data_IF_348701399815
#
_entry.id   IF_348701399815
#
_cell.length_a   1.000
_cell.length_b   1.000
_cell.length_c   1.000
_cell.angle_alpha   90.00
_cell.angle_beta   90.00
_cell.angle_gamma   90.00
#
_symmetry.space_group_name_H-M   'P 1'
#
loop_
_entity.id
_entity.type
_entity.pdbx_description
1 polymer ?
#
# COMPACT_ATOMS: atom_id res chain seq x y z
N UNK A 1 24.31 21.73 -8.27
CA UNK A 1 23.34 21.58 -9.58
C UNK A 1 22.20 22.46 -9.49
N UNK A 2 21.60 23.07 -10.69
CA UNK A 2 21.27 24.33 -11.18
C UNK A 2 19.51 23.50 -10.45
N UNK A 3 19.18 24.12 -9.94
CA UNK A 3 18.05 24.23 -9.12
C UNK A 3 16.60 24.20 -10.08
N UNK A 4 15.78 22.79 -10.40
CA UNK A 4 14.49 23.14 -10.58
C UNK A 4 13.37 24.20 -10.20
N UNK A 5 13.00 24.85 -11.18
CA UNK A 5 12.11 26.02 -11.54
C UNK A 5 10.79 25.47 -10.66
N UNK A 6 10.16 25.95 -10.44
CA UNK A 6 8.69 25.68 -9.86
C UNK A 6 8.17 24.95 -10.85
N UNK A 7 7.66 25.17 -11.84
CA UNK A 7 7.29 24.83 -13.12
C UNK A 7 7.79 23.51 -13.36
N UNK A 8 9.35 23.07 -13.70
CA UNK A 8 9.52 21.97 -13.93
C UNK A 8 9.51 21.18 -12.64
N UNK A 9 9.04 21.57 -11.09
CA UNK A 9 8.94 20.75 -9.90
C UNK A 9 7.64 19.87 -9.96
N UNK A 10 6.42 20.72 -10.77
CA UNK A 10 5.41 20.37 -11.02
C UNK A 10 5.28 19.49 -12.31
N UNK A 11 6.14 19.06 -13.31
CA UNK A 11 5.84 18.53 -14.26
C UNK A 11 6.58 17.34 -14.07
N UNK A 12 7.94 17.52 -12.98
CA UNK A 12 8.49 16.22 -12.90
C UNK A 12 7.54 15.42 -11.73
N UNK A 13 6.80 16.07 -10.70
CA UNK A 13 5.38 15.32 -10.13
C UNK A 13 4.21 14.85 -10.47
N UNK A 14 3.89 15.44 -11.89
CA UNK A 14 2.44 15.10 -12.54
C UNK A 14 3.15 13.65 -13.33
N UNK A 15 4.17 13.82 -13.95
CA UNK A 15 4.95 12.46 -15.14
C UNK A 15 5.06 11.35 -14.18
N UNK A 16 5.69 11.87 -12.71
CA UNK A 16 6.11 10.80 -11.68
C UNK A 16 4.75 9.75 -10.95
N UNK A 17 3.52 10.57 -11.02
CA UNK A 17 2.24 10.16 -10.74
C UNK A 17 1.61 9.55 -11.92
N UNK A 18 1.95 9.89 -13.10
CA UNK A 18 1.52 8.90 -14.41
C UNK A 18 2.18 7.75 -14.88
N UNK A 19 3.36 7.93 -13.97
CA UNK A 19 4.32 6.34 -13.97
C UNK A 19 5.08 6.33 -15.08
N UNK A 20 5.88 7.69 -15.52
CA UNK A 20 6.78 8.07 -16.64
C UNK A 20 8.17 7.50 -15.29
N UNK A 21 9.08 7.04 -16.27
CA UNK A 21 11.00 6.59 -15.59
C UNK A 21 11.37 7.93 -15.45
N UNK A 22 12.26 7.65 -14.69
CA UNK A 22 13.38 9.29 -14.68
C UNK A 22 14.14 9.14 -15.44
N UNK A 23 14.51 8.68 -16.64
CA UNK A 23 14.96 8.76 -17.71
C UNK A 23 14.10 9.38 -19.06
N UNK A 24 12.89 9.12 -18.96
CA UNK A 24 12.07 9.66 -19.82
C UNK A 24 11.29 11.25 -19.27
N UNK A 25 11.20 11.32 -18.05
CA UNK A 25 11.10 12.40 -17.66
C UNK A 25 11.99 13.49 -17.56
N UNK A 26 13.75 12.87 -17.59
CA UNK A 26 14.60 13.43 -17.79
C UNK A 26 15.38 14.59 -19.34
N UNK A 27 14.86 13.06 -20.16
CA UNK A 27 15.00 13.85 -21.52
C UNK A 27 14.27 14.81 -21.79
N UNK A 28 12.86 14.44 -21.49
CA UNK A 28 11.68 15.95 -21.73
C UNK A 28 12.11 17.05 -21.68
N UNK A 29 12.57 16.80 -20.08
CA UNK A 29 13.22 18.73 -19.61
C UNK A 29 14.66 18.89 -19.68
N UNK A 30 15.25 18.32 -20.29
CA UNK A 30 16.43 18.44 -20.71
C UNK A 30 17.43 18.36 -19.34
N UNK A 31 16.98 17.46 -18.19
CA UNK A 31 17.83 16.90 -17.25
C UNK A 31 18.32 15.89 -16.99
N UNK A 32 19.09 15.62 -16.37
CA UNK A 32 19.51 14.03 -16.48
C UNK A 32 18.52 13.28 -15.80
N UNK A 33 18.93 12.12 -15.93
CA UNK A 33 18.02 10.82 -14.91
C UNK A 33 17.95 10.94 -13.71
N UNK A 34 19.99 11.21 -13.42
CA UNK A 34 19.90 11.15 -12.03
C UNK A 34 19.43 12.42 -10.95
N UNK A 35 19.57 13.83 -11.80
CA UNK A 35 18.73 15.15 -11.50
C UNK A 35 17.26 14.73 -10.76
N UNK A 36 16.45 14.00 -11.40
CA UNK A 36 15.11 13.55 -11.44
C UNK A 36 14.96 12.86 -10.31
N UNK A 37 15.98 11.59 -10.01
CA UNK A 37 16.14 10.68 -9.44
C UNK A 37 16.15 11.33 -7.61
N UNK A 38 17.43 12.19 -8.09
CA UNK A 38 17.52 12.88 -6.74
C UNK A 38 16.53 14.10 -5.95
N UNK A 39 16.12 14.39 -6.90
CA UNK A 39 15.31 15.18 -6.41
C UNK A 39 13.39 14.08 -5.87
N UNK A 40 13.24 13.18 -6.64
CA UNK A 40 11.90 12.86 -5.89
C UNK A 40 12.25 12.01 -4.99
N UNK A 41 13.75 11.02 -5.17
CA UNK A 41 14.02 10.86 -3.46
C UNK A 41 14.33 11.53 -2.69
N UNK A 42 14.54 12.65 -2.89
CA UNK A 42 14.72 13.69 -1.35
C UNK A 42 13.53 14.10 -0.97
N UNK A 43 12.46 13.44 -1.27
CA UNK A 43 10.86 13.86 -1.25
C UNK A 43 10.25 12.19 -0.72
N UNK A 44 11.29 11.58 -0.78
CA UNK A 44 10.97 9.88 -0.71
C UNK A 44 9.67 9.68 -1.25
N UNK A 45 9.89 10.19 -3.01
CA UNK A 45 9.05 9.56 -3.84
C UNK A 45 7.64 9.94 -3.42
N UNK A 46 7.28 10.77 -2.87
CA UNK A 46 6.00 11.63 -2.03
C UNK A 46 5.72 13.03 -2.97
N UNK A 47 4.73 13.53 -3.62
CA UNK A 47 4.68 14.84 -4.00
C UNK A 47 4.23 15.41 -2.75
N UNK A 48 5.00 16.46 -2.12
CA UNK A 48 4.73 17.76 -1.42
C UNK A 48 3.37 18.37 -1.76
N UNK A 49 2.53 18.43 -0.65
CA UNK A 49 1.25 18.89 -1.05
C UNK A 49 1.17 20.46 -1.26
N UNK A 50 0.20 20.86 -2.14
CA UNK A 50 0.48 22.08 -3.06
C UNK A 50 -0.63 22.79 -1.64
N UNK A 51 0.27 23.68 -1.39
CA UNK A 51 -0.57 24.64 -0.08
C UNK A 51 -1.47 25.53 -1.10
N UNK A 52 -2.52 25.21 -0.44
CA UNK A 52 -4.19 25.86 -0.60
C UNK A 52 -4.01 26.75 0.12
N UNK A 53 -4.31 28.41 -0.31
CA UNK A 53 -4.56 29.51 0.67
C UNK A 53 -6.13 29.23 1.36
N UNK A 54 -6.10 29.67 2.28
CA UNK A 54 -7.59 29.39 3.17
C UNK A 54 -8.25 30.32 2.49
N UNK A 55 -9.57 30.28 1.96
CA UNK A 55 -9.98 31.73 1.45
C UNK A 55 -10.59 33.45 2.49
N UNK A 56 -10.26 32.71 3.72
CA UNK A 56 -10.48 33.52 5.01
C UNK A 56 -8.81 34.36 5.04
N UNK A 57 -7.77 34.03 3.97
CA UNK A 57 -6.51 35.02 4.26
C UNK A 57 -6.61 35.70 2.92
N UNK A 58 -6.06 36.96 3.20
CA UNK A 58 -5.56 37.72 1.72
C UNK A 58 -4.96 37.03 0.78
N UNK A 59 -5.81 37.25 -0.57
CA UNK A 59 -4.97 37.09 -1.74
C UNK A 59 -3.92 38.26 -1.98
N UNK A 60 -3.28 37.65 -2.85
CA UNK A 60 -1.94 39.16 -3.75
C UNK A 60 -2.94 39.54 -3.85
N UNK A 61 -3.95 39.86 -4.94
CA UNK A 61 -4.72 40.67 -5.51
C UNK A 61 -5.40 41.86 -4.50
N UNK A 62 -6.04 40.86 -3.52
CA UNK A 62 -6.65 41.89 -2.19
C UNK A 62 -5.20 43.01 -1.52
N UNK A 63 -4.17 42.20 -1.56
CA UNK A 63 -2.94 43.03 -1.15
C UNK A 63 -2.12 43.89 -1.70
N UNK A 64 -2.24 44.34 -3.17
CA UNK A 64 -2.32 44.59 -3.83
C UNK A 64 -3.37 46.31 -4.21
N UNK A 65 -4.69 45.56 -3.77
CA UNK A 65 -5.45 46.60 -3.88
C UNK A 65 -5.17 47.60 -2.54
N UNK A 66 -5.11 46.71 -1.32
CA UNK A 66 -4.53 47.45 -0.01
C UNK A 66 -3.54 48.58 -0.03
N UNK A 67 -2.56 47.84 -1.20
CA UNK A 67 -1.29 48.84 -1.28
C UNK A 67 -1.81 50.48 -2.15
N UNK A 68 -2.36 49.89 -2.88
CA UNK A 68 -3.12 51.06 -3.71
C UNK A 68 -3.95 52.28 -2.89
N UNK A 69 -4.88 51.56 -1.97
CA UNK A 69 -5.94 52.30 -1.41
C UNK A 69 -4.76 52.93 -0.12
N UNK A 70 -3.94 52.15 0.14
CA UNK A 70 -2.98 53.35 1.37
C UNK A 70 -2.14 53.90 0.40
N UNK A 71 -1.38 54.11 -0.72
CA UNK A 71 -0.91 54.71 -1.40
C UNK A 71 -1.87 56.33 -1.64
N UNK A 72 -3.07 56.60 -2.12
CA UNK A 72 -3.88 56.83 -2.19
C UNK A 72 -4.24 57.91 -1.27
N UNK A 73 -3.98 57.41 -0.08
CA UNK A 73 -4.66 57.74 1.36
C UNK A 73 -5.90 57.50 1.84
N UNK A 74 -6.96 56.12 1.08
CA UNK A 74 -7.68 55.81 1.82
C UNK A 74 -7.98 55.75 2.99
N UNK A 75 -9.33 55.55 4.09
CA UNK A 75 -9.25 55.19 5.27
C UNK A 75 -9.46 53.70 5.35
N UNK A 76 -8.61 53.44 5.81
CA UNK A 76 -8.90 51.48 6.54
C UNK A 76 -10.20 51.17 6.41
N UNK A 77 -11.51 51.61 6.32
CA UNK A 77 -12.70 51.47 6.21
C UNK A 77 -13.51 51.59 4.68
N UNK A 78 -12.42 52.51 3.81
CA UNK A 78 -12.98 52.43 2.60
C UNK A 78 -11.96 51.11 1.83
N UNK A 79 -10.95 50.61 2.21
CA UNK A 79 -10.56 49.74 1.66
C UNK A 79 -10.86 48.83 2.16
N UNK A 80 -10.81 48.28 3.33
CA UNK A 80 -11.89 46.88 3.86
C UNK A 80 -13.40 46.83 3.23
N UNK A 81 -14.09 47.99 3.03
CA UNK A 81 -15.42 47.95 2.11
C UNK A 81 -15.29 47.95 0.71
N UNK A 82 -14.56 48.07 -0.05
CA UNK A 82 -14.25 47.75 -1.32
C UNK A 82 -13.41 46.00 -1.83
N UNK A 83 -12.69 45.95 -0.46
CA UNK A 83 -12.57 44.26 -0.54
C UNK A 83 -13.32 43.10 0.12
N UNK A 84 -14.74 43.63 0.67
CA UNK A 84 -15.40 42.94 1.42
C UNK A 84 -15.15 42.05 2.54
N UNK A 85 -14.06 42.81 3.61
CA UNK A 85 -13.46 42.34 4.49
C UNK A 85 -14.03 43.26 5.95
N UNK A 86 -13.72 42.69 6.79
CA UNK A 86 -13.01 43.43 8.19
C UNK A 86 -12.36 44.24 8.38
N UNK A 87 -12.52 45.95 8.68
CA UNK A 87 -11.60 46.76 8.82
C UNK A 87 -10.25 46.20 9.79
N UNK A 88 -11.23 45.41 10.71
CA UNK A 88 -9.80 45.16 11.29
C UNK A 88 -8.87 44.15 10.60
N UNK A 89 -9.01 43.59 10.10
CA UNK A 89 -8.57 42.73 8.82
C UNK A 89 -7.39 43.23 7.99
N UNK A 90 -7.57 44.63 7.65
CA UNK A 90 -6.60 45.57 6.48
C UNK A 90 -5.67 45.85 8.25
N UNK A 91 -6.69 46.40 8.79
CA UNK A 91 -5.51 47.26 10.19
C UNK A 91 -4.17 46.46 10.73
N UNK A 92 -4.81 44.85 10.99
CA UNK A 92 -3.33 43.78 11.47
C UNK A 92 -2.76 43.69 10.31
N UNK A 93 -2.96 43.70 8.76
CA UNK A 93 -2.46 43.17 7.88
C UNK A 93 -1.07 44.39 7.69
N UNK A 94 -1.66 45.96 7.55
CA UNK A 94 -0.88 47.13 7.39
C UNK A 94 0.30 46.47 8.91
N UNK A 95 -0.57 46.53 10.04
CA UNK A 95 0.97 46.58 11.45
C UNK A 95 1.51 45.37 11.61
N UNK A 96 1.63 43.93 10.96
CA UNK A 96 2.24 42.81 10.89
C UNK A 96 2.69 43.61 9.73
N UNK A 97 3.06 44.16 9.00
CA UNK A 97 3.88 44.51 7.41
C UNK A 97 4.46 45.82 7.91
N UNK A 98 4.81 46.66 8.77
CA UNK A 98 5.37 47.72 8.44
C UNK A 98 4.60 48.96 8.50
N UNK A 99 3.21 49.08 8.61
CA UNK A 99 2.51 50.16 9.14
C UNK A 99 2.35 50.75 7.41
N UNK A 100 1.56 51.72 7.27
CA UNK A 100 0.60 52.32 6.02
C UNK A 100 1.91 52.97 5.70
N UNK A 101 3.09 53.18 6.11
CA UNK A 101 4.34 54.20 4.73
C UNK A 101 5.24 53.05 4.52
N UNK A 102 5.35 51.07 5.05
CA UNK A 102 5.75 50.78 4.57
C UNK A 102 5.73 49.66 3.61
N UNK A 103 4.03 49.29 3.90
CA UNK A 103 3.47 48.46 3.37
C UNK A 103 3.40 48.18 2.09
N UNK A 104 4.23 46.81 1.39
CA UNK A 104 4.19 46.69 0.39
C UNK A 104 3.54 45.25 -0.12
N UNK A 105 2.85 44.95 -1.13
CA UNK A 105 1.77 43.69 -1.24
C UNK A 105 2.81 42.44 -1.26
N UNK A 106 3.68 42.23 -2.03
CA UNK A 106 4.61 41.17 -2.34
C UNK A 106 5.16 40.66 -1.21
N UNK A 107 5.91 41.65 -0.27
CA UNK A 107 6.60 41.72 0.96
C UNK A 107 5.44 41.21 1.81
N UNK A 108 4.39 41.44 2.22
CA UNK A 108 3.72 41.05 2.99
C UNK A 108 2.98 39.80 2.62
N UNK A 109 3.05 39.38 1.44
CA UNK A 109 2.29 38.00 1.00
C UNK A 109 3.58 36.95 0.91
N UNK A 110 4.63 37.28 0.87
CA UNK A 110 5.70 36.30 0.86
C UNK A 110 6.21 36.13 2.45
N UNK A 111 5.86 37.16 3.44
CA UNK A 111 6.11 37.16 4.36
C UNK A 111 4.64 36.31 5.53
N UNK A 112 3.53 36.26 4.56
CA UNK A 112 2.35 35.68 4.90
C UNK A 112 2.73 34.20 5.06
N UNK A 113 3.01 33.94 3.40
CA UNK A 113 3.33 32.53 3.03
C UNK A 113 4.77 31.58 4.01
N UNK A 114 5.37 32.57 4.80
CA UNK A 114 7.01 32.15 5.45
C UNK A 114 5.73 31.78 7.16
N UNK A 115 4.84 32.65 6.97
CA UNK A 115 4.52 32.56 8.57
C UNK A 115 3.79 31.30 8.72
N UNK A 116 2.58 31.02 7.19
CA UNK A 116 2.24 29.95 7.06
C UNK A 116 3.25 28.67 6.81
N UNK A 117 4.36 28.21 7.36
CA UNK A 117 4.95 27.56 6.82
C UNK A 117 5.84 26.36 8.71
N UNK A 118 4.97 26.93 9.37
CA UNK A 118 5.06 26.35 10.68
C UNK A 118 5.30 24.97 10.62
N UNK A 119 6.17 24.95 10.61
CA UNK A 119 6.69 23.27 10.60
C UNK A 119 5.86 22.46 12.03
N UNK A 120 4.82 21.41 11.96
CA UNK A 120 4.05 20.79 12.85
C UNK A 120 4.89 19.58 13.34
N UNK A 121 5.66 19.28 14.04
CA UNK A 121 6.01 18.24 14.05
C UNK A 121 4.99 17.12 14.14
N UNK A 122 5.39 15.97 13.30
CA UNK A 122 4.50 14.94 13.08
C UNK A 122 3.91 13.87 14.32
N UNK A 123 3.04 13.55 14.44
CA UNK A 123 2.10 12.69 15.18
C UNK A 123 3.10 11.64 16.17
N UNK A 124 3.75 11.10 14.77
CA UNK A 124 4.75 9.81 15.41
C UNK A 124 6.08 10.77 15.93
N UNK A 125 5.88 11.79 16.08
CA UNK A 125 7.38 12.42 17.23
C UNK A 125 6.84 13.30 18.39
N UNK A 126 5.59 13.07 18.32
CA UNK A 126 4.90 13.36 19.71
C UNK A 126 4.51 12.65 20.58
N UNK A 127 4.39 11.54 20.01
CA UNK A 127 3.71 10.01 20.47
C UNK A 127 4.90 9.12 20.19
N UNK A 128 5.22 8.64 21.95
CA UNK A 128 6.49 7.83 21.64
C UNK A 128 5.86 6.18 21.03
N UNK A 129 4.66 6.50 22.39
CA UNK A 129 3.80 5.04 22.24
C UNK A 129 3.35 4.68 21.24
N UNK A 130 2.58 5.27 20.59
CA UNK A 130 2.22 5.45 19.11
C UNK A 130 3.11 5.05 18.29
N UNK A 131 4.29 5.60 18.35
CA UNK A 131 5.91 5.47 17.39
C UNK A 131 6.37 3.75 17.92
N UNK A 132 6.21 3.45 18.99
CA UNK A 132 7.09 2.47 19.44
C UNK A 132 5.87 1.36 18.73
N UNK A 133 4.56 1.29 18.87
CA UNK A 133 3.60 0.43 18.35
C UNK A 133 3.82 0.40 17.16
N UNK A 134 3.99 1.55 16.22
CA UNK A 134 4.08 1.53 14.71
C UNK A 134 5.10 0.78 14.18
N UNK A 135 6.68 0.92 14.87
CA UNK A 135 7.76 0.22 14.53
C UNK A 135 8.25 -0.89 14.69
N UNK A 136 7.37 -1.95 15.81
CA UNK A 136 7.15 -3.04 16.43
C UNK A 136 6.59 -3.84 15.15
N UNK A 137 5.00 -3.27 14.77
CA UNK A 137 4.16 -3.74 13.36
C UNK A 137 5.11 -3.94 12.37
N UNK A 138 5.44 -2.26 11.76
CA UNK A 138 5.98 -2.28 11.08
C UNK A 138 7.65 -3.55 10.84
N UNK A 139 7.94 -4.17 11.92
CA UNK A 139 9.08 -5.03 11.79
C UNK A 139 8.57 -6.57 11.62
N UNK A 140 7.39 -6.62 12.17
CA UNK A 140 6.61 -7.73 11.47
C UNK A 140 6.08 -8.06 10.37
N UNK A 141 6.60 -7.18 9.30
CA UNK A 141 6.32 -6.80 8.04
C UNK A 141 5.02 -6.55 7.74
N UNK A 142 4.09 -5.67 8.49
CA UNK A 142 3.20 -5.08 8.55
C UNK A 142 2.79 -4.14 7.74
N UNK A 143 2.36 -4.05 6.51
CA UNK A 143 2.13 -2.67 5.92
C UNK A 143 1.68 -1.49 7.09
N UNK A 144 2.15 -0.26 6.30
CA UNK A 144 1.32 1.12 7.14
C UNK A 144 0.02 0.73 7.15
N UNK A 145 -1.10 0.83 5.91
CA UNK A 145 -2.57 0.34 6.26
C UNK A 145 -2.79 -0.89 7.02
N UNK A 146 -1.94 -1.82 7.13
CA UNK A 146 -2.77 -2.86 8.23
C UNK A 146 -2.30 -2.44 9.59
N UNK A 147 -1.64 -1.85 9.83
CA UNK A 147 -0.80 -1.20 11.27
C UNK A 147 -2.11 -0.16 10.93
N UNK A 148 -2.75 0.77 10.59
CA UNK A 148 -3.66 1.35 11.00
C UNK A 148 -4.87 0.89 10.64
N UNK A 149 -5.31 -0.20 10.42
CA UNK A 149 -6.36 -1.20 10.37
C UNK A 149 -6.36 -1.60 11.50
N UNK A 150 -5.72 -1.91 12.30
CA UNK A 150 -4.94 -2.72 13.23
C UNK A 150 -5.39 -1.67 14.76
N UNK A 151 -4.39 -0.45 14.50
CA UNK A 151 -4.62 0.42 15.42
C UNK A 151 -6.18 0.98 15.73
N UNK A 152 -7.23 1.29 14.98
CA UNK A 152 -8.47 1.36 14.99
C UNK A 152 -9.38 0.67 15.58
N UNK A 153 -8.94 -0.91 15.32
CA UNK A 153 -9.90 -2.12 16.01
C UNK A 153 -9.37 -2.11 17.88
N UNK A 154 -8.27 -2.03 17.79
CA UNK A 154 -7.46 -2.34 19.29
C UNK A 154 -8.11 -0.75 19.62
N UNK A 155 -7.48 -0.16 19.74
CA UNK A 155 -7.51 1.67 20.37
C UNK A 155 -9.27 2.75 19.63
N UNK A 156 -10.14 1.96 19.53
CA UNK A 156 -11.06 2.96 18.89
C UNK A 156 -11.33 4.03 19.24
N UNK A 157 -11.47 4.23 20.66
CA UNK A 157 -11.95 5.32 21.41
C UNK A 157 -10.65 6.69 21.85
N UNK A 158 -9.57 5.97 21.62
CA UNK A 158 -8.21 6.52 21.50
C UNK A 158 -7.70 7.42 20.55
N UNK A 159 -8.09 8.51 20.29
CA UNK A 159 -7.73 9.35 19.20
C UNK A 159 -6.08 9.96 19.23
N UNK A 160 -5.39 9.69 20.28
CA UNK A 160 -4.20 9.88 20.52
C UNK A 160 -3.33 8.23 20.00
N UNK A 161 -3.70 7.72 19.30
CA UNK A 161 -3.30 6.15 19.06
C UNK A 161 -4.03 5.85 17.86
N UNK A 162 -4.69 6.99 17.40
CA UNK A 162 -4.74 6.15 15.45
C UNK A 162 -3.89 7.97 15.01
N UNK A 163 -3.18 7.14 13.99
CA UNK A 163 -2.74 7.60 12.56
C UNK A 163 -3.23 7.33 11.12
N UNK A 164 -2.81 8.15 9.82
CA UNK A 164 -2.87 8.00 8.77
C UNK A 164 -1.88 7.21 7.79
N UNK A 165 -2.23 6.32 7.25
CA UNK A 165 -1.22 5.47 6.63
C UNK A 165 0.01 6.15 5.99
N UNK A 166 -0.65 7.67 5.25
CA UNK A 166 0.07 8.51 4.53
C UNK A 166 1.17 8.78 5.70
N UNK A 167 0.64 9.41 7.25
CA UNK A 167 1.81 9.73 8.04
C UNK A 167 3.02 8.86 8.37
N UNK A 168 2.31 7.79 8.27
CA UNK A 168 3.59 6.60 8.58
C UNK A 168 4.61 6.49 7.63
N UNK A 169 4.44 6.41 5.87
CA UNK A 169 4.86 6.61 4.84
C UNK A 169 5.40 7.69 4.81
N UNK A 170 5.11 8.94 5.18
CA UNK A 170 5.86 10.51 5.00
C UNK A 170 7.30 9.99 6.05
N UNK A 171 6.27 9.76 7.15
CA UNK A 171 7.68 9.17 8.45
C UNK A 171 8.86 8.51 8.33
N UNK A 172 9.09 7.56 7.23
CA UNK A 172 9.81 6.59 6.67
C UNK A 172 10.32 6.83 5.30
N UNK A 173 9.80 7.56 4.67
CA UNK A 173 10.46 7.70 3.26
C UNK A 173 10.77 9.64 3.51
N UNK A 174 10.49 10.70 4.23
CA UNK A 174 10.54 12.09 3.97
C UNK A 174 11.94 12.21 5.05
N UNK A 175 12.66 12.47 4.47
CA UNK A 175 13.77 12.94 5.67
C UNK A 175 13.66 14.13 5.71
N UNK A 176 13.78 14.34 7.14
CA UNK A 176 13.71 15.50 7.93
C UNK A 176 12.25 15.33 8.81
N UNK A 177 11.37 14.39 8.65
CA UNK A 177 10.20 14.43 8.97
C UNK A 177 10.03 12.67 10.00
N UNK A 178 11.21 11.92 9.69
CA UNK A 178 11.56 10.83 9.87
C UNK A 178 11.44 10.32 11.54
N UNK A 179 10.51 10.16 12.21
CA UNK A 179 10.51 10.06 13.23
C UNK A 179 10.63 8.54 13.32
N UNK A 180 10.49 7.59 12.41
CA UNK A 180 10.39 5.90 12.71
C UNK A 180 11.71 5.36 11.49
N UNK A 181 12.53 4.54 12.45
CA UNK A 181 14.11 4.18 11.49
C UNK A 181 13.85 3.82 10.64
N UNK A 182 14.88 4.23 9.64
CA UNK A 182 15.18 4.18 8.30
C UNK A 182 14.88 2.50 7.78
N UNK A 183 15.70 1.80 8.74
CA UNK A 183 15.74 0.08 8.15
C UNK A 183 14.57 -0.24 8.10
N UNK A 184 13.04 0.30 8.81
CA UNK A 184 11.68 -0.46 8.75
C UNK A 184 11.33 -0.23 7.10
N UNK A 185 12.13 1.00 6.37
CA UNK A 185 11.72 0.62 4.76
C UNK A 185 12.02 -0.95 4.22
N UNK A 186 12.92 -1.17 4.36
CA UNK A 186 12.96 -2.79 3.83
C UNK A 186 12.30 -3.78 4.73
N UNK A 187 11.25 -3.57 5.66
CA UNK A 187 9.87 -4.19 5.86
C UNK A 187 9.65 -4.23 5.34
N UNK A 188 8.89 -3.39 4.46
CA UNK A 188 7.77 -2.81 3.68
C UNK A 188 7.54 -4.20 2.20
N UNK A 189 6.70 -4.46 2.09
CA UNK A 189 6.95 -5.36 0.86
C UNK A 189 7.75 -5.33 -0.58
N UNK A 190 7.73 -4.33 -0.53
CA UNK A 190 9.15 -3.70 -1.78
C UNK A 190 10.22 -3.64 -1.32
N UNK A 191 10.54 -3.35 -0.24
CA UNK A 191 12.08 -3.19 0.22
C UNK A 191 12.99 -1.73 -0.46
N UNK A 192 11.70 -0.70 -0.81
CA UNK A 192 12.40 0.14 -1.44
C UNK A 192 12.61 1.28 -0.98
N UNK A 193 13.78 2.30 -1.15
CA UNK A 193 13.93 3.14 -0.72
C UNK A 193 13.13 4.70 -0.70
N UNK A 194 11.82 4.41 -1.74
CA UNK A 194 11.62 5.78 -2.26
C UNK A 194 9.88 5.06 -2.79
N UNK A 195 9.25 5.53 -2.20
CA UNK A 195 7.85 5.22 -2.90
C UNK A 195 7.40 5.39 -4.96
N UNK A 196 6.81 4.65 -5.10
CA UNK A 196 6.93 5.06 -6.69
C UNK A 196 5.30 4.36 -7.07
N UNK A 197 4.79 4.94 -7.95
CA UNK A 197 3.57 4.71 -8.66
C UNK A 197 3.13 3.58 -8.78
N UNK A 198 2.03 2.69 -9.19
CA UNK A 198 1.38 1.61 -9.57
C UNK A 198 1.76 1.53 -11.00
N UNK A 199 2.22 0.61 -11.44
CA UNK A 199 2.20 0.41 -13.16
C UNK A 199 1.42 -0.86 -13.51
N UNK A 200 1.11 -0.59 -14.38
CA UNK A 200 -0.14 -2.19 -15.32
C UNK A 200 1.15 -3.08 -15.72
N UNK A 201 0.97 -4.22 -15.47
CA UNK A 201 1.83 -5.42 -15.86
C UNK A 201 1.18 -6.06 -16.84
N UNK A 202 1.51 -6.27 -18.19
CA UNK A 202 0.66 -7.36 -18.70
C UNK A 202 0.63 -8.43 -18.79
N UNK A 203 0.43 -9.77 -18.86
CA UNK A 203 -0.08 -11.46 -18.49
C UNK A 203 0.60 -12.21 -19.84
N UNK A 204 1.32 -13.29 -19.33
CA UNK A 204 1.82 -14.37 -19.93
C UNK A 204 1.74 -15.84 -19.46
N UNK A 205 1.10 -16.46 -20.73
CA UNK A 205 0.67 -17.52 -20.08
C UNK A 205 1.59 -18.94 -21.26
N UNK A 206 1.04 -20.51 -20.31
CA UNK A 206 1.39 -21.78 -21.00
C UNK A 206 0.42 -22.89 -20.01
N UNK A 207 0.40 -23.51 -21.11
CA UNK A 207 -0.18 -25.49 -20.50
C UNK A 207 -1.66 -25.55 -20.78
N UNK A 208 -1.66 -27.51 -21.54
CA UNK A 208 -3.04 -27.80 -21.23
C UNK A 208 -2.81 -28.71 -20.70
N UNK A 209 -4.15 -29.75 -19.61
CA UNK A 209 -4.56 -30.81 -18.64
C UNK A 209 -5.50 -30.98 -19.65
N UNK A 210 -5.67 -32.42 -19.58
CA UNK A 210 -6.64 -33.42 -20.03
C UNK A 210 -8.03 -33.58 -18.85
N UNK A 211 -8.98 -33.23 -19.53
CA UNK A 211 -10.11 -33.55 -19.49
C UNK A 211 -10.26 -32.16 -17.89
N UNK A 212 -10.39 -31.25 -17.67
CA UNK A 212 -10.50 -29.82 -16.79
C UNK A 212 -11.58 -29.73 -16.14
N UNK A 213 -12.26 -30.35 -14.93
CA UNK A 213 -13.37 -29.09 -14.98
C UNK A 213 -13.01 -28.01 -14.76
N UNK A 214 -13.50 -26.88 -15.98
CA UNK A 214 -13.47 -25.68 -15.87
C UNK A 214 -14.39 -25.11 -14.57
N UNK A 215 -13.62 -23.83 -14.41
CA UNK A 215 -14.34 -22.84 -13.02
C UNK A 215 -15.74 -22.12 -13.77
N UNK A 216 -16.28 -22.41 -15.20
CA UNK A 216 -17.07 -21.89 -15.46
C UNK A 216 -18.71 -22.89 -15.28
N UNK A 217 -18.04 -24.15 -14.43
CA UNK A 217 -18.70 -24.84 -14.42
C UNK A 217 -19.25 -25.19 -12.51
N UNK A 218 -18.61 -24.15 -11.93
CA UNK A 218 -18.11 -23.96 -10.15
C UNK A 218 -19.60 -23.76 -9.80
N UNK A 219 -20.54 -24.06 -8.72
CA UNK A 219 -21.60 -23.54 -8.41
C UNK A 219 -21.57 -22.49 -7.80
N UNK A 220 -22.10 -21.03 -8.36
CA UNK A 220 -22.73 -19.82 -8.30
C UNK A 220 -22.33 -19.17 -6.96
N UNK A 221 -22.56 -19.80 -6.31
CA UNK A 221 -22.28 -19.88 -4.31
C UNK A 221 -20.52 -19.39 -4.31
N UNK A 222 -20.11 -20.04 -5.14
CA UNK A 222 -18.48 -19.55 -4.75
C UNK A 222 -17.97 -18.66 -4.69
N UNK A 223 -18.71 -17.69 -5.71
CA UNK A 223 -18.09 -16.97 -7.04
C UNK A 223 -18.08 -15.23 -5.44
N UNK A 224 -19.09 -15.51 -4.91
CA UNK A 224 -19.01 -14.13 -4.46
C UNK A 224 -18.40 -14.11 -2.66
N UNK A 225 -17.99 -15.32 -2.66
CA UNK A 225 -17.15 -15.83 -1.62
C UNK A 225 -17.76 -15.57 0.10
N UNK A 226 -18.88 -15.91 0.30
CA UNK A 226 -19.72 -15.80 1.28
C UNK A 226 -19.52 -16.80 2.07
N UNK A 227 -19.37 -17.98 0.91
CA UNK A 227 -19.49 -19.77 1.89
C UNK A 227 -18.36 -19.77 1.92
N UNK A 228 -17.48 -20.44 3.16
CA UNK A 228 -16.36 -20.61 3.92
C UNK A 228 -16.01 -22.18 2.82
N UNK A 229 -15.06 -22.68 3.00
CA UNK A 229 -14.52 -24.01 2.28
C UNK A 229 -14.00 -23.99 0.83
N UNK A 230 -14.02 -23.18 0.26
CA UNK A 230 -13.39 -22.66 -1.18
C UNK A 230 -11.80 -22.16 -1.18
N UNK A 231 -11.37 -23.13 -1.92
CA UNK A 231 -9.66 -23.02 -1.68
C UNK A 231 -9.55 -22.23 -2.87
N UNK A 232 -8.18 -21.24 -3.39
CA UNK A 232 -7.44 -21.40 -3.91
C UNK A 232 -5.83 -21.97 -4.00
N UNK A 233 -5.62 -22.44 -4.68
CA UNK A 233 -4.31 -23.45 -5.02
C UNK A 233 -3.22 -23.08 -5.98
N UNK A 234 -1.99 -23.06 -5.35
CA UNK A 234 -0.39 -22.30 -6.63
C UNK A 234 0.56 -22.84 -5.99
N UNK A 235 1.90 -22.96 -6.69
CA UNK A 235 2.94 -23.44 -6.49
C UNK A 235 3.79 -21.43 -6.44
N UNK A 236 4.30 -21.80 -5.30
CA UNK A 236 5.20 -20.64 -5.20
C UNK A 236 7.01 -21.43 -5.67
N UNK A 237 7.43 -21.08 -6.71
CA UNK A 237 8.39 -21.65 -7.58
C UNK A 237 9.96 -20.82 -6.85
N UNK A 238 11.29 -21.71 -6.53
CA UNK A 238 11.99 -21.28 -5.95
C UNK A 238 13.04 -21.46 -6.94
N UNK A 239 14.41 -21.63 -6.86
CA UNK A 239 15.27 -22.12 -7.35
C UNK A 239 15.59 -23.24 -8.20
N UNK A 240 16.25 -23.47 -8.73
CA UNK A 240 16.09 -25.13 -9.50
C UNK A 240 14.69 -25.87 -9.56
N UNK A 241 13.94 -25.08 -9.88
CA UNK A 241 12.56 -25.62 -9.68
C UNK A 241 12.12 -26.47 -8.47
N UNK A 242 12.63 -25.88 -7.78
CA UNK A 242 12.01 -26.38 -6.02
C UNK A 242 11.25 -25.53 -5.71
N UNK A 243 9.95 -26.12 -5.13
CA UNK A 243 8.58 -25.27 -5.06
C UNK A 243 7.82 -25.66 -3.63
N UNK A 244 7.08 -24.82 -2.81
CA UNK A 244 6.18 -24.75 -2.11
C UNK A 244 4.44 -25.21 -2.62
N UNK A 245 3.50 -25.60 -1.86
CA UNK A 245 2.19 -25.41 -2.19
C UNK A 245 1.56 -24.39 -1.59
N UNK A 246 0.81 -23.75 -1.92
CA UNK A 246 0.29 -22.20 -1.36
C UNK A 246 -1.66 -22.75 -1.55
N UNK A 247 -1.99 -22.19 -0.22
CA UNK A 247 -3.59 -23.15 -0.12
C UNK A 247 -3.96 -21.52 0.53
N UNK A 248 -5.19 -21.31 -0.21
CA UNK A 248 -5.78 -19.52 0.67
C UNK A 248 -7.73 -19.63 0.38
N UNK A 249 -7.67 -19.63 1.54
CA UNK A 249 -9.29 -19.95 1.75
C UNK A 249 -10.28 -18.60 1.54
N UNK A 250 -10.89 -18.38 0.62
CA UNK A 250 -11.40 -17.50 -0.60
C UNK A 250 -12.03 -16.46 0.31
N UNK A 251 -13.06 -17.19 1.55
CA UNK A 251 -13.98 -16.22 2.60
C UNK A 251 -12.80 -15.57 3.46
N UNK A 252 -11.98 -16.60 4.43
CA UNK A 252 -11.77 -15.85 5.66
C UNK A 252 -9.90 -15.03 4.77
N UNK A 253 -9.81 -15.68 4.11
CA UNK A 253 -8.28 -15.74 3.24
C UNK A 253 -7.48 -16.18 3.99
N UNK A 254 -7.42 -17.22 4.99
CA UNK A 254 -6.37 -17.88 5.43
C UNK A 254 -5.56 -18.65 4.89
N UNK A 255 -4.52 -18.60 4.86
CA UNK A 255 -2.95 -19.07 4.60
C UNK A 255 -2.84 -20.32 4.79
N UNK A 256 -2.74 -21.31 4.24
CA UNK A 256 -1.47 -22.86 4.78
C UNK A 256 -0.47 -22.91 3.42
N UNK A 257 -0.06 -23.47 3.82
CA UNK A 257 1.30 -23.86 2.95
C UNK A 257 1.72 -25.39 2.94
N UNK A 258 2.37 -26.00 1.91
CA UNK A 258 2.79 -27.29 2.49
C UNK A 258 4.03 -27.81 1.57
N UNK A 259 5.04 -28.43 2.39
CA UNK A 259 6.60 -28.38 1.44
C UNK A 259 6.27 -29.57 0.37
N UNK A 260 6.98 -29.31 -0.55
CA UNK A 260 7.35 -30.35 -1.74
C UNK A 260 8.94 -30.92 -1.84
N UNK A 261 9.19 -31.70 -0.74
CA UNK A 261 10.95 -32.19 -0.97
C UNK A 261 11.52 -32.84 -1.82
N UNK A 262 9.81 -33.64 -2.43
CA UNK A 262 10.55 -34.66 -3.19
C UNK A 262 9.98 -33.73 -4.88
N UNK A 263 9.95 -32.69 -4.66
CA UNK A 263 9.77 -31.92 -6.15
C UNK A 263 8.31 -31.95 -6.45
N UNK A 264 8.18 -30.87 -7.38
CA UNK A 264 6.66 -30.29 -7.87
C UNK A 264 6.14 -31.55 -8.81
N UNK A 265 6.30 -32.85 -8.74
CA UNK A 265 5.32 -33.63 -9.36
C UNK A 265 4.10 -33.65 -9.40
N UNK A 266 3.10 -34.18 -9.78
CA UNK A 266 1.61 -34.44 -9.90
C UNK A 266 1.38 -34.90 -8.40
N UNK A 267 2.06 -36.23 -8.20
CA UNK A 267 2.45 -37.01 -7.10
C UNK A 267 2.36 -36.71 -6.47
N UNK A 268 3.28 -36.23 -5.92
CA UNK A 268 4.35 -35.36 -4.93
C UNK A 268 3.41 -34.15 -4.65
N UNK A 269 2.83 -33.14 -5.39
CA UNK A 269 1.83 -32.10 -5.26
C UNK A 269 0.49 -32.87 -4.71
N UNK A 270 -0.25 -33.70 -5.24
CA UNK A 270 -1.22 -34.89 -4.32
C UNK A 270 -1.14 -35.59 -3.32
N UNK A 271 -0.26 -35.80 -2.91
CA UNK A 271 0.08 -36.81 -1.62
C UNK A 271 0.39 -35.39 -0.45
N UNK A 272 0.97 -34.38 -0.62
CA UNK A 272 0.94 -33.17 0.67
C UNK A 272 0.24 -32.32 0.65
N UNK A 273 -0.70 -32.24 -0.45
CA UNK A 273 -1.92 -32.00 -0.43
C UNK A 273 -2.95 -32.56 0.37
N UNK A 274 -3.02 -33.79 -0.36
CA UNK A 274 -4.00 -34.58 0.61
C UNK A 274 -3.51 -34.71 2.69
N UNK A 275 -2.37 -34.66 2.81
CA UNK A 275 -2.09 -34.72 4.06
C UNK A 275 -2.31 -33.17 4.75
N UNK A 276 -2.37 -31.72 3.66
CA UNK A 276 -2.70 -30.75 4.25
C UNK A 276 -3.99 -30.73 4.53
N UNK A 277 -4.95 -30.96 3.67
CA UNK A 277 -6.28 -30.54 3.46
C UNK A 277 -6.77 -31.59 5.03
N UNK A 278 -6.18 -32.56 5.16
CA UNK A 278 -7.00 -33.70 7.16
C UNK A 278 -6.79 -32.91 8.01
N UNK A 279 -5.76 -31.43 8.35
CA UNK A 279 -5.73 -30.29 9.19
C UNK A 279 -6.61 -29.48 9.30
N UNK A 280 -7.63 -29.56 8.69
CA UNK A 280 -8.95 -28.69 8.72
C UNK A 280 -10.43 -29.65 9.10
N UNK A 281 -11.10 -29.38 9.44
CA UNK A 281 -12.55 -30.32 9.48
C UNK A 281 -12.93 -30.19 8.49
N UNK A 282 -13.67 -31.36 7.88
CA UNK A 282 -14.08 -31.70 6.76
C UNK A 282 -15.11 -30.37 5.89
N UNK A 283 -15.84 -29.93 6.51
CA UNK A 283 -16.63 -28.76 5.85
C UNK A 283 -16.06 -27.66 5.71
N UNK A 284 -14.78 -27.49 6.13
CA UNK A 284 -14.03 -26.18 5.22
C UNK A 284 -13.02 -26.70 3.92
N UNK A 285 -13.60 -28.33 3.76
CA UNK A 285 -12.80 -28.48 2.06
C UNK A 285 -14.23 -28.95 1.12
N UNK A 286 -14.35 -27.51 0.67
CA UNK A 286 -15.64 -28.09 -0.04
C UNK A 286 -15.13 -27.81 -2.28
N UNK A 287 -14.33 -26.99 -1.82
CA UNK A 287 -13.38 -27.65 -3.33
C UNK A 287 -12.38 -26.79 -3.12
N UNK A 288 -11.51 -26.64 -4.06
CA UNK A 288 -10.30 -26.74 -4.53
C UNK A 288 -10.03 -25.58 -6.08
N UNK A 289 -9.82 -24.66 -6.46
CA UNK A 289 -9.03 -24.09 -7.27
C UNK A 289 -7.91 -24.03 -7.82
N UNK A 290 -7.50 -24.47 -9.01
CA UNK A 290 -6.03 -24.32 -9.49
C UNK A 290 -5.77 -23.60 -11.33
N UNK A 291 -4.28 -23.35 -10.77
CA UNK A 291 -4.50 -22.98 -12.75
C UNK A 291 -4.39 -24.59 -13.42
N UNK A 292 -4.26 -24.39 -14.85
CA UNK A 292 -3.94 -25.93 -15.55
C UNK A 292 -2.63 -26.21 -15.58
N UNK A 293 -1.72 -26.19 -14.26
CA UNK A 293 -0.14 -26.70 -14.47
C UNK A 293 -0.44 -28.18 -14.49
N UNK A 294 0.45 -28.63 -14.82
CA UNK A 294 0.93 -30.50 -15.05
C UNK A 294 0.97 -30.43 -13.86
N UNK A 295 1.40 -29.79 -12.73
CA UNK A 295 1.30 -30.66 -10.88
C UNK A 295 0.42 -30.89 -10.75
N UNK A 296 -1.04 -30.45 -11.10
CA UNK A 296 -2.02 -30.77 -10.73
C UNK A 296 -2.62 -32.30 -11.86
N UNK A 297 -1.68 -32.76 -12.36
CA UNK A 297 -2.78 -33.85 -13.41
C UNK A 297 -3.41 -35.39 -12.76
N UNK A 298 -2.85 -34.90 -11.45
CA UNK A 298 -3.11 -36.21 -10.62
C UNK A 298 -5.13 -35.76 -9.98
N UNK A 299 -5.66 -34.79 -10.47
CA UNK A 299 -6.72 -34.01 -9.67
C UNK A 299 -8.01 -35.17 -9.41
N UNK A 300 -8.12 -35.96 -10.33
CA UNK A 300 -9.22 -36.79 -9.89
C UNK A 300 -9.23 -37.71 -9.30
N UNK A 301 -7.89 -37.99 -8.85
CA UNK A 301 -7.74 -38.82 -7.82
C UNK A 301 -7.68 -38.57 -6.27
N UNK A 302 -7.19 -37.31 -6.55
CA UNK A 302 -6.93 -36.45 -5.51
C UNK A 302 -8.58 -35.92 -4.76
N UNK A 303 -9.80 -36.02 -5.68
CA UNK A 303 -10.72 -35.83 -5.25
C UNK A 303 -11.40 -36.91 -4.66
N UNK A 304 -11.11 -38.20 -5.11
CA UNK A 304 -11.50 -39.72 -4.77
C UNK A 304 -10.84 -39.80 -3.51
N UNK A 305 -9.89 -39.18 -3.34
CA UNK A 305 -9.01 -39.64 -2.11
C UNK A 305 -9.35 -38.59 -0.89
N UNK A 306 -9.61 -37.68 -1.27
CA UNK A 306 -10.19 -36.04 -0.22
C UNK A 306 -12.09 -35.92 -0.14
N UNK A 307 -12.57 -35.88 -1.15
CA UNK A 307 -13.95 -35.63 -0.87
C UNK A 307 -13.76 -33.83 -1.62
N UNK A 308 -12.56 -33.98 -1.93
CA UNK A 308 -12.73 -32.07 -2.45
C UNK A 308 -13.11 -32.08 -4.09
N UNK A 309 -13.58 -31.09 -4.39
CA UNK A 309 -13.76 -30.98 -5.83
C UNK A 309 -12.89 -29.81 -6.48
N UNK A 310 -11.95 -30.52 -7.39
CA UNK A 310 -11.07 -29.37 -8.21
C UNK A 310 -11.70 -28.72 -9.12
N UNK A 311 -11.80 -27.55 -9.47
CA UNK A 311 -11.67 -26.87 -10.82
C UNK A 311 -10.80 -26.05 -11.07
N UNK A 312 -10.60 -25.98 -12.53
CA UNK A 312 -9.26 -25.26 -12.90
C UNK A 312 -9.54 -24.25 -13.78
N UNK A 313 -9.01 -22.75 -13.55
CA UNK A 313 -9.24 -21.29 -14.07
C UNK A 313 -8.82 -21.44 -15.76
N UNK A 314 -9.78 -20.66 -16.00
CA UNK A 314 -9.93 -20.42 -17.54
C UNK A 314 -8.33 -20.15 -17.74
N UNK A 315 -8.23 -20.74 -19.37
CA UNK A 315 -6.62 -20.25 -20.24
C UNK A 315 -6.61 -18.90 -20.03
N UNK A 316 -5.27 -18.13 -19.74
CA UNK A 316 -5.25 -16.61 -19.54
C UNK A 316 -6.04 -15.91 -18.29
N UNK A 317 -6.72 -16.71 -17.48
CA UNK A 317 -7.37 -15.55 -16.60
C UNK A 317 -6.97 -15.79 -14.96
N UNK A 318 -6.16 -14.58 -15.01
CA UNK A 318 -5.19 -14.80 -13.68
C UNK A 318 -6.14 -14.18 -12.56
N UNK A 319 -7.33 -13.12 -13.08
CA UNK A 319 -8.08 -12.50 -12.39
C UNK A 319 -8.75 -13.37 -11.54
N UNK A 320 -8.86 -14.82 -11.64
CA UNK A 320 -9.81 -15.91 -11.41
C UNK A 320 -9.45 -16.29 -10.03
N UNK A 321 -7.96 -16.44 -9.98
CA UNK A 321 -7.37 -16.44 -8.90
C UNK A 321 -6.13 -15.22 -8.07
N UNK A 322 -7.39 -14.27 -7.95
CA UNK A 322 -6.30 -13.59 -7.40
C UNK A 322 -6.39 -12.85 -6.40
N UNK A 323 -6.54 -13.51 -4.95
CA UNK A 323 -6.51 -14.25 -3.57
C UNK A 323 -5.39 -14.99 -3.19
N UNK A 324 -5.04 -15.53 -4.33
CA UNK A 324 -3.69 -16.59 -4.46
C UNK A 324 -2.09 -15.63 -5.22
N UNK A 325 -2.46 -15.04 -5.83
CA UNK A 325 -1.52 -14.21 -6.70
C UNK A 325 -1.16 -13.36 -5.82
N UNK A 326 -2.00 -12.21 -5.16
CA UNK A 326 -1.59 -10.90 -4.08
C UNK A 326 -1.16 -12.20 -3.07
N UNK A 327 -1.60 -13.64 -2.27
CA UNK A 327 -0.48 -13.98 -1.18
C UNK A 327 0.86 -14.84 -1.61
N UNK A 328 1.18 -14.94 -3.13
CA UNK A 328 1.70 -15.04 -3.58
C UNK A 328 3.25 -14.27 -3.34
N UNK A 329 2.39 -13.35 -3.88
CA UNK A 329 3.07 -11.58 -4.16
C UNK A 329 3.72 -10.90 -2.28
N UNK A 330 3.00 -11.61 -1.46
CA UNK A 330 3.25 -11.49 -0.23
C UNK A 330 4.32 -12.57 0.97
N UNK A 331 4.49 -13.70 0.07
CA UNK A 331 5.17 -15.07 0.88
C UNK A 331 6.34 -14.40 0.42
N UNK A 332 6.76 -13.68 -1.10
CA UNK A 332 7.83 -13.22 -1.13
C UNK A 332 8.78 -12.53 -0.49
N UNK A 333 7.87 -11.99 0.84
CA UNK A 333 9.20 -11.21 1.72
C UNK A 333 9.79 -12.54 2.63
N UNK A 334 8.90 -13.70 2.49
CA UNK A 334 9.62 -14.55 3.42
C UNK A 334 10.38 -15.66 2.54
N UNK A 335 10.17 -15.87 1.30
CA UNK A 335 10.78 -16.94 0.59
C UNK A 335 11.21 -16.14 -0.89
N UNK A 336 12.36 -15.21 -0.77
CA UNK A 336 12.82 -14.15 -1.77
C UNK A 336 12.83 -15.08 -3.41
N UNK A 337 12.69 -14.54 -4.51
CA UNK A 337 12.87 -14.90 -5.49
C UNK A 337 14.51 -15.51 -5.53
N UNK A 338 14.33 -16.85 -5.98
CA UNK A 338 15.59 -17.77 -6.13
C UNK A 338 15.99 -18.38 -4.46
N UNK A 339 15.37 -17.91 -3.48
CA UNK A 339 15.06 -19.41 -2.33
C UNK A 339 15.12 -20.36 -2.74
N UNK A 340 16.30 -21.61 -2.30
CA UNK A 340 16.23 -22.59 -2.40
C UNK A 340 15.06 -23.05 -1.37
N UNK A 341 14.03 -23.63 -1.76
CA UNK A 341 13.06 -24.44 -0.71
C UNK A 341 12.40 -25.76 -0.56
N UNK A 342 13.67 -26.40 -0.82
CA UNK A 342 13.46 -28.11 -0.55
C UNK A 342 14.44 -28.19 0.66
N UNK A 343 14.86 -27.47 1.34
CA UNK A 343 15.02 -27.76 3.16
C UNK A 343 13.99 -26.75 3.75
N UNK A 344 13.43 -26.23 3.36
CA UNK A 344 11.83 -25.63 4.00
C UNK A 344 11.26 -26.73 4.59
N UNK A 345 11.12 -26.88 5.89
CA UNK A 345 10.44 -27.54 7.15
C UNK A 345 8.99 -27.08 7.12
N UNK A 346 7.96 -27.67 7.36
CA UNK A 346 6.39 -27.37 7.80
C UNK A 346 6.37 -26.68 8.93
N UNK A 347 6.79 -26.63 10.07
CA UNK A 347 7.40 -26.07 10.75
C UNK A 347 7.65 -24.14 10.16
N UNK A 348 8.87 -24.37 9.49
CA UNK A 348 9.52 -23.19 8.98
C UNK A 348 8.35 -22.01 8.14
N UNK A 349 7.22 -23.05 7.15
CA UNK A 349 6.09 -22.60 6.27
C UNK A 349 4.89 -22.73 6.94
N UNK A 350 4.94 -22.70 8.21
CA UNK A 350 3.31 -22.78 9.61
C UNK A 350 3.93 -21.45 10.04
N UNK A 351 5.12 -20.90 10.42
CA UNK A 351 5.41 -19.84 10.88
C UNK A 351 5.74 -18.43 10.10
N UNK A 352 5.28 -19.08 8.63
CA UNK A 352 5.43 -17.93 7.46
C UNK A 352 3.97 -17.56 7.44
N UNK A 353 2.76 -18.88 7.42
CA UNK A 353 1.37 -18.89 7.44
C UNK A 353 0.75 -18.31 8.62
N UNK A 354 1.76 -18.31 9.68
CA UNK A 354 1.02 -17.68 11.20
C UNK A 354 1.25 -16.17 10.81
N UNK A 355 2.17 -15.58 10.69
CA UNK A 355 2.71 -13.96 10.64
C UNK A 355 1.95 -13.92 9.58
N UNK A 356 1.52 -14.23 7.99
CA UNK A 356 0.66 -13.76 7.46
C UNK A 356 -0.70 -13.95 7.51
N UNK A 357 -1.42 -14.92 8.33
CA UNK A 357 -3.09 -14.75 8.83
C UNK A 357 -3.25 -13.81 10.06
N UNK A 358 -1.89 -13.82 11.02
CA UNK A 358 -2.39 -12.55 11.70
C UNK A 358 -2.57 -10.96 11.60
N UNK A 359 -2.06 -10.85 10.19
CA UNK A 359 -1.83 -9.55 9.66
C UNK A 359 -3.27 -8.95 9.21
N UNK A 360 -3.99 -7.84 9.71
CA UNK A 360 -5.63 -7.25 9.17
C UNK A 360 -5.26 -6.81 7.63
N UNK A 361 -6.87 -7.45 7.38
CA UNK A 361 -7.33 -7.07 5.72
C UNK A 361 -8.06 -6.28 5.66
N UNK A 362 -8.15 -5.53 4.55
CA UNK A 362 -9.12 -4.69 4.38
C UNK A 362 -10.30 -4.93 3.71
N UNK A 363 -9.98 -6.30 3.16
CA UNK A 363 -11.48 -7.12 2.54
C UNK A 363 -12.19 -7.44 3.45
N UNK A 364 -11.29 -8.18 4.92
CA UNK A 364 -12.16 -8.78 5.87
C UNK A 364 -12.51 -7.58 7.01
N UNK A 365 -12.39 -6.13 6.87
CA UNK A 365 -12.82 -4.96 7.32
C UNK A 365 -11.68 -4.56 8.87
N UNK A 366 -10.88 -5.10 8.33
CA UNK A 366 -9.46 -5.05 9.58
C UNK A 366 -9.44 -6.23 10.41
N UNK A 367 -9.79 -6.72 10.11
CA UNK A 367 -10.14 -8.49 10.75
C UNK A 367 -8.45 -9.75 10.10
N UNK A 368 -8.20 -10.29 11.21
CA UNK A 368 -7.22 -11.05 10.46
C UNK A 368 -7.80 -12.36 10.04
N UNK A 369 -6.62 -13.08 8.74
CA UNK A 369 -7.74 -14.34 8.36
C UNK A 369 -7.89 -15.42 9.35
N UNK A 370 -6.81 -15.28 10.38
CA UNK A 370 -7.36 -15.95 11.57
C UNK A 370 -8.35 -16.13 12.69
N UNK A 371 -8.66 -14.68 12.55
CA UNK A 371 -9.69 -13.99 13.48
C UNK A 371 -10.77 -14.77 12.87
N UNK A 372 -10.90 -14.14 11.69
CA UNK A 372 -12.10 -14.55 10.26
C UNK A 372 -12.32 -15.97 10.49
N UNK A 373 -11.43 -16.86 10.50
CA UNK A 373 -11.15 -18.59 10.09
C UNK A 373 -12.29 -18.95 11.83
N UNK A 374 -11.54 -18.26 12.99
CA UNK A 374 -11.87 -18.50 14.26
C UNK A 374 -13.40 -18.50 14.32
N UNK A 375 -13.89 -17.16 13.73
CA UNK A 375 -15.56 -17.25 14.04
C UNK A 375 -16.65 -17.85 12.78
N UNK A 376 -15.44 -19.03 11.85
CA UNK A 376 -16.02 -19.83 11.26
C UNK A 376 -16.06 -21.42 11.85
N UNK A 377 -15.14 -21.54 12.84
CA UNK A 377 -15.16 -22.42 13.36
C UNK A 377 -16.13 -22.87 14.90
N UNK A 378 -16.40 -21.51 14.94
CA UNK A 378 -17.44 -21.52 16.05
C UNK A 378 -19.01 -22.02 15.71
#
# INVERSE_FOLDING_TARGET
MARFTEEERVEVWDRWQAGDTNRVIGRDLGRSAASIRAFVESWGGVRPPVRRRSPQHLSLVEREEISRGVAAGDSLRMVATRLGRAPSTISRELARNGGRHRYRALHADRAALGRGRRPKPSKLAENPELRTVVEEKLAEWWSPQQVVLWLKRTYPDDQEMQVSHETIYLSLFVQGKGALRRELTECLRTGRAYRRPKTRRAPSGKGKIVDPVMISQRPAEVEDRAVPGHWEGDLLMGRRQTAIGTLVERHTRYVMLFPLPDGNTAEAVRTQLAETVQRLPEHLWQSLTWDQGKEMAQHAQFSIDTGVDVYFCDPRSPWQRGSNENTNGLLRQYFPKGTDMSQLTQADLDQAAHSLNGRPRQTLNGMSPSDKLAEVLQ
#
